data_IF_441342529907
#
_entry.id   IF_441342529907
#
_cell.length_a   1.000
_cell.length_b   1.000
_cell.length_c   1.000
_cell.angle_alpha   90.00
_cell.angle_beta   90.00
_cell.angle_gamma   90.00
#
_symmetry.space_group_name_H-M   'P 1'
#
loop_
_entity.id
_entity.type
_entity.pdbx_description
1 polymer ?
#
# COMPACT_ATOMS: atom_id res chain seq x y z
N UNK A 1 1.08 -39.48 47.22
CA UNK A 1 0.24 -39.55 45.87
C UNK A 1 -0.19 -38.34 45.55
N UNK A 2 0.33 -37.62 44.32
CA UNK A 2 -0.52 -37.02 43.23
C UNK A 2 0.31 -36.72 42.28
N UNK A 3 -0.56 -37.44 41.00
CA UNK A 3 -0.62 -37.38 40.03
C UNK A 3 -0.98 -35.88 39.43
N UNK A 4 -0.41 -35.29 39.02
CA UNK A 4 -0.66 -33.99 38.16
C UNK A 4 -0.38 -34.08 36.48
N UNK A 5 -1.75 -34.10 35.94
CA UNK A 5 -1.15 -33.73 34.41
C UNK A 5 -0.55 -33.10 33.59
N UNK A 6 0.35 -33.10 32.73
CA UNK A 6 0.67 -32.37 31.61
C UNK A 6 -0.32 -31.94 30.84
N UNK A 7 -0.72 -30.50 30.95
CA UNK A 7 -1.57 -30.35 29.73
C UNK A 7 -0.62 -30.00 28.34
N UNK A 8 -1.06 -30.88 27.95
CA UNK A 8 -0.59 -30.25 26.41
C UNK A 8 -0.66 -29.14 25.56
N UNK A 9 0.18 -27.81 25.42
CA UNK A 9 -0.18 -26.33 25.28
C UNK A 9 -0.11 -26.61 23.74
N UNK A 10 -1.23 -26.73 23.04
CA UNK A 10 -1.88 -26.48 21.56
C UNK A 10 -1.59 -25.10 21.40
N UNK A 11 -0.23 -24.65 20.13
CA UNK A 11 0.30 -23.46 19.80
C UNK A 11 -0.62 -23.25 18.60
N UNK A 12 -1.82 -22.97 18.21
CA UNK A 12 -2.30 -22.33 17.10
C UNK A 12 -1.20 -21.12 16.41
N UNK A 13 -0.49 -21.92 15.19
CA UNK A 13 -0.32 -20.61 14.70
C UNK A 13 -0.63 -19.41 13.94
N UNK A 14 -1.07 -18.32 14.53
CA UNK A 14 -1.90 -17.50 13.81
C UNK A 14 -0.52 -16.95 12.94
N UNK A 15 -0.55 -17.20 11.82
CA UNK A 15 0.11 -16.75 10.40
C UNK A 15 -0.05 -15.29 10.21
N UNK A 16 0.54 -14.54 10.34
CA UNK A 16 -0.19 -12.98 10.02
C UNK A 16 -0.02 -12.69 8.49
N UNK A 17 -1.03 -12.73 7.78
CA UNK A 17 -1.30 -12.49 6.47
C UNK A 17 0.13 -11.00 6.45
N UNK A 18 1.19 -11.08 5.62
CA UNK A 18 2.10 -10.90 4.74
C UNK A 18 0.75 -9.93 3.61
N UNK A 19 0.23 -9.07 3.67
CA UNK A 19 -0.06 -7.95 2.96
C UNK A 19 1.18 -7.30 2.20
N UNK A 20 0.94 -7.36 0.89
CA UNK A 20 2.34 -7.12 -0.33
C UNK A 20 2.30 -5.53 -0.49
N UNK A 21 2.09 -4.66 0.01
CA UNK A 21 1.40 -3.35 -0.05
C UNK A 21 1.85 -2.47 0.70
N UNK A 22 1.60 -1.19 0.81
CA UNK A 22 2.23 0.02 1.58
C UNK A 22 0.86 0.20 2.83
N UNK A 23 1.42 0.36 4.20
CA UNK A 23 0.45 1.01 5.00
C UNK A 23 -0.01 1.89 5.13
N UNK A 24 -1.30 2.74 4.49
CA UNK A 24 -1.22 3.52 4.11
C UNK A 24 -2.81 4.38 5.37
N UNK A 25 -2.68 5.20 5.89
CA UNK A 25 -3.91 5.64 6.37
C UNK A 25 -5.19 5.77 5.93
N UNK A 26 -6.05 5.06 6.70
CA UNK A 26 -7.25 4.86 6.63
C UNK A 26 -8.19 6.09 6.82
N UNK A 27 -9.09 6.90 5.43
CA UNK A 27 -9.56 7.98 4.90
C UNK A 27 -11.47 7.51 4.95
N UNK A 28 -11.77 7.76 5.13
CA UNK A 28 -13.05 7.76 5.01
C UNK A 28 -13.14 8.16 3.05
N UNK A 29 -13.96 7.17 2.34
CA UNK A 29 -13.94 7.24 0.61
C UNK A 29 -14.43 8.52 0.32
N UNK A 30 -15.25 9.25 0.85
CA UNK A 30 -16.05 10.63 0.72
C UNK A 30 -15.08 11.69 0.92
N UNK A 31 -13.40 11.78 1.63
CA UNK A 31 -12.36 12.69 1.47
C UNK A 31 -11.44 12.62 0.72
N UNK A 32 -11.41 10.94 -0.10
CA UNK A 32 -10.36 11.10 -0.95
C UNK A 32 -10.66 11.52 -2.19
N UNK A 33 -9.44 12.26 -3.07
CA UNK A 33 -9.10 12.73 -4.15
C UNK A 33 -9.52 12.49 -5.21
N UNK A 34 -9.78 12.52 -6.28
CA UNK A 34 -10.09 11.70 -7.59
C UNK A 34 -8.93 11.29 -8.10
N UNK A 35 -8.85 9.68 -8.42
CA UNK A 35 -8.13 9.21 -9.27
C UNK A 35 -7.19 9.94 -10.25
N UNK A 36 -8.43 10.97 -10.92
CA UNK A 36 -8.14 11.64 -12.50
C UNK A 36 -7.49 12.79 -12.09
N UNK A 37 -7.19 13.46 -10.74
CA UNK A 37 -7.27 14.29 -10.25
C UNK A 37 -5.18 14.29 -10.01
N UNK A 38 -5.16 12.91 -8.75
CA UNK A 38 -3.30 12.43 -9.31
C UNK A 38 -2.98 12.22 -9.81
N UNK A 39 -3.56 11.18 -10.85
CA UNK A 39 -3.09 11.14 -12.32
C UNK A 39 -2.54 12.12 -12.93
N UNK A 40 -2.89 13.13 -13.05
CA UNK A 40 -2.94 14.50 -14.06
C UNK A 40 -1.95 14.95 -12.96
N UNK A 41 -2.06 15.42 -11.87
CA UNK A 41 -0.73 16.01 -10.90
C UNK A 41 0.64 15.29 -11.17
N UNK A 42 0.48 13.76 -11.24
CA UNK A 42 1.66 13.00 -11.33
C UNK A 42 2.11 13.11 -12.72
N UNK A 43 1.72 13.09 -13.77
CA UNK A 43 1.71 13.59 -15.59
C UNK A 43 2.55 14.48 -15.26
N UNK A 44 1.98 15.90 -14.74
CA UNK A 44 2.44 17.16 -15.03
C UNK A 44 3.64 17.08 -14.51
N UNK A 45 3.91 16.37 -13.19
CA UNK A 45 5.33 16.44 -12.88
C UNK A 45 6.23 15.46 -13.81
N UNK A 46 6.12 14.57 -14.76
CA UNK A 46 6.67 13.98 -15.83
C UNK A 46 6.85 12.48 -15.50
N UNK A 47 5.76 12.35 -14.79
CA UNK A 47 5.45 11.07 -14.39
C UNK A 47 4.94 9.90 -15.77
N UNK A 48 5.27 9.17 -16.45
CA UNK A 48 4.60 8.23 -17.33
C UNK A 48 3.94 6.98 -16.41
N UNK A 49 2.49 7.57 -16.04
CA UNK A 49 1.78 6.14 -15.32
C UNK A 49 1.57 5.25 -16.56
N UNK A 50 1.41 3.66 -16.52
CA UNK A 50 1.02 2.51 -16.55
C UNK A 50 -0.18 1.90 -16.15
N UNK A 51 -0.11 2.18 -14.66
CA UNK A 51 -1.38 1.47 -14.01
C UNK A 51 -1.87 2.16 -13.03
N UNK A 52 -2.84 2.39 -12.78
CA UNK A 52 -3.19 3.28 -11.33
C UNK A 52 -4.25 2.75 -10.59
N UNK A 53 -4.46 1.79 -9.81
CA UNK A 53 -4.67 1.62 -8.85
C UNK A 53 -5.32 1.68 -7.43
N UNK A 54 -6.47 0.97 -6.74
CA UNK A 54 -6.57 1.32 -5.17
C UNK A 54 -6.29 -0.30 -5.04
N UNK A 55 -5.39 0.40 -3.78
CA UNK A 55 -5.01 -1.15 -2.53
C UNK A 55 -5.14 -0.45 -1.62
N UNK A 56 -6.01 -0.88 -1.09
CA UNK A 56 -6.83 -0.92 0.27
C UNK A 56 -6.86 0.57 0.40
N UNK A 57 -6.54 1.49 1.31
CA UNK A 57 -6.30 2.86 1.76
C UNK A 57 -5.30 3.60 0.92
N UNK A 58 -4.91 3.25 -0.07
CA UNK A 58 -3.69 3.69 -1.27
C UNK A 58 -3.70 3.79 -2.51
N UNK A 59 -3.26 5.15 -3.39
CA UNK A 59 -3.35 4.95 -4.61
C UNK A 59 -1.77 4.44 -5.05
N UNK A 60 -1.90 3.53 -5.59
CA UNK A 60 -0.94 2.22 -6.00
C UNK A 60 -0.96 3.18 -7.69
N UNK A 61 0.75 3.51 -8.08
CA UNK A 61 0.71 3.66 -9.23
C UNK A 61 2.24 2.83 -9.83
N UNK A 62 1.88 1.89 -11.10
CA UNK A 62 3.35 1.70 -12.09
C UNK A 62 3.45 2.55 -13.35
N UNK A 63 4.57 2.67 -13.19
CA UNK A 63 5.24 3.48 -14.30
C UNK A 63 6.32 3.83 -14.52
N UNK A 64 6.97 5.44 -15.10
CA UNK A 64 8.16 5.71 -14.92
C UNK A 64 8.34 7.26 -14.53
N UNK A 65 9.25 7.48 -13.58
CA UNK A 65 9.63 8.68 -13.34
C UNK A 65 10.08 9.79 -14.28
N UNK A 66 10.26 10.77 -14.11
CA UNK A 66 10.91 11.98 -14.95
C UNK A 66 12.30 11.41 -15.74
N UNK A 67 12.88 10.43 -15.13
CA UNK A 67 14.14 10.01 -15.01
C UNK A 67 13.98 8.97 -16.16
N UNK A 68 13.32 8.31 -16.09
CA UNK A 68 12.63 7.13 -17.61
C UNK A 68 13.04 6.04 -16.45
N UNK A 69 13.04 5.67 -15.06
CA UNK A 69 13.22 4.90 -14.63
C UNK A 69 12.04 4.08 -14.02
N UNK A 70 11.68 2.43 -14.00
CA UNK A 70 10.89 2.27 -13.92
C UNK A 70 10.59 2.48 -12.03
N UNK A 71 9.12 2.48 -11.59
CA UNK A 71 8.76 2.77 -10.48
C UNK A 71 6.92 2.67 -10.15
N UNK A 72 7.65 1.87 -8.63
CA UNK A 72 5.70 1.34 -8.22
C UNK A 72 5.89 2.43 -6.99
N UNK A 73 4.93 3.31 -6.73
CA UNK A 73 4.32 4.42 -6.02
C UNK A 73 3.00 4.46 -5.33
N UNK A 74 3.11 3.78 -3.96
CA UNK A 74 2.18 4.34 -2.90
C UNK A 74 1.79 5.79 -2.57
N UNK A 75 0.41 6.31 -2.60
CA UNK A 75 -0.28 7.56 -2.05
C UNK A 75 -0.86 7.71 -1.30
N UNK A 76 -1.04 8.17 -0.18
CA UNK A 76 -2.24 9.04 0.65
C UNK A 76 -3.59 8.90 -0.57
N UNK A 77 -4.26 8.85 0.22
CA UNK A 77 -5.25 8.91 -0.95
C UNK A 77 -6.19 10.71 -0.50
N UNK A 78 -5.80 11.06 0.78
CA UNK A 78 -6.50 12.46 0.45
C UNK A 78 -5.49 13.65 0.28
N UNK A 79 -4.56 13.30 1.08
CA UNK A 79 -2.84 14.49 0.84
C UNK A 79 -2.67 14.22 -1.45
N UNK A 80 -2.58 13.09 -1.30
CA UNK A 80 -1.70 12.56 -2.56
C UNK A 80 0.08 12.71 -2.52
N UNK A 81 0.30 12.52 -0.91
CA UNK A 81 1.52 12.47 -1.19
C UNK A 81 2.46 11.10 -0.82
N UNK A 82 3.58 10.70 -1.37
CA UNK A 82 3.99 9.41 -1.72
C UNK A 82 4.23 8.79 -0.30
N UNK A 83 3.65 7.51 0.37
CA UNK A 83 3.67 6.77 1.37
C UNK A 83 5.08 5.99 1.32
N UNK A 84 5.21 5.31 0.47
CA UNK A 84 5.83 4.39 -0.27
C UNK A 84 6.55 4.64 -1.49
N UNK A 85 7.62 4.45 -2.09
CA UNK A 85 8.40 4.44 -3.75
C UNK A 85 9.39 3.38 -3.21
N UNK A 86 8.87 2.44 -4.59
CA UNK A 86 10.08 0.99 -5.06
C UNK A 86 10.15 1.82 -6.21
N UNK A 87 11.78 1.83 -6.62
CA UNK A 87 12.32 1.89 -7.44
C UNK A 87 12.96 0.62 -8.57
N UNK A 88 12.93 0.13 -9.87
CA UNK A 88 13.39 -1.08 -10.46
C UNK A 88 14.49 -0.60 -11.37
#
# INVERSE_FOLDING_TARGET
MMKKLMLVLLLSAIAPSVMAGAKCESHPKETWMKEADLRKQLEDQGYKIKKFKVDGQCYEIYGHNKDGKKVEIYFDTVSGQPVKTEMH
#
